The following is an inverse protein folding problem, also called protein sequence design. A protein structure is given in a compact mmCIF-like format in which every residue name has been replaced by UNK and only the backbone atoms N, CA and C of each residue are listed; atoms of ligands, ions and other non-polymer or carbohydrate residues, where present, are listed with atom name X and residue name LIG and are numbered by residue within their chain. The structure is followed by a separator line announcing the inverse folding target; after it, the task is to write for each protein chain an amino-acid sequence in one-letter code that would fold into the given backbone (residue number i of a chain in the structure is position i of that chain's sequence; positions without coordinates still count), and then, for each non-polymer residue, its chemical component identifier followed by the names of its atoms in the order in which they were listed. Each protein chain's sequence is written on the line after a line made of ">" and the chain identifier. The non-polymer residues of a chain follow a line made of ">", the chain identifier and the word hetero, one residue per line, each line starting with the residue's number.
data_IF_855425278605
#
_entry.id   IF_855425278605
#
_cell.length_a   1.000
_cell.length_b   1.000
_cell.length_c   1.000
_cell.angle_alpha   90.00
_cell.angle_beta   90.00
_cell.angle_gamma   90.00
#
_symmetry.space_group_name_H-M   'P 1'
#
loop_
_entity.id
_entity.type
_entity.pdbx_description
1 polymer ?
#
# COMPACT_ATOMS: atom_id res chain seq x y z
N UNK A 1 13.75 12.55 5.48
CA UNK A 1 12.65 11.74 4.62
C UNK A 1 12.84 11.00 4.19
N UNK A 2 14.38 9.83 4.67
CA UNK A 2 14.64 8.85 4.50
C UNK A 2 13.26 7.41 5.22
N UNK A 3 12.97 8.11 6.52
CA UNK A 3 12.13 7.03 6.97
C UNK A 3 10.87 7.02 6.29
N UNK A 4 10.10 8.20 5.56
CA UNK A 4 9.24 7.49 4.52
C UNK A 4 9.25 6.87 3.41
N UNK A 5 11.03 6.68 3.16
CA UNK A 5 10.87 5.99 1.99
C UNK A 5 10.97 4.65 2.44
N UNK A 6 11.74 4.37 3.76
CA UNK A 6 12.44 3.09 4.48
C UNK A 6 10.45 2.18 4.46
N UNK A 7 9.60 3.26 5.06
CA UNK A 7 8.52 2.99 5.62
C UNK A 7 7.67 2.06 4.37
N UNK A 8 7.80 2.87 3.23
CA UNK A 8 7.12 2.27 1.64
C UNK A 8 7.47 1.15 1.37
N UNK A 9 8.79 1.00 1.51
CA UNK A 9 9.85 0.01 1.04
C UNK A 9 9.67 -1.49 1.81
N UNK A 10 9.58 -1.13 3.13
CA UNK A 10 8.61 -1.92 4.04
C UNK A 10 7.77 -2.65 4.05
N UNK A 11 6.86 -1.83 3.92
CA UNK A 11 5.11 -2.18 3.40
C UNK A 11 4.94 -2.32 2.20
N UNK A 12 5.85 -2.50 1.07
CA UNK A 12 5.78 -3.08 -0.07
C UNK A 12 6.80 -4.72 -0.31
N UNK A 13 7.45 -4.58 0.80
CA UNK A 13 7.91 -6.18 0.80
C UNK A 13 7.29 -7.00 1.63
N UNK A 14 6.10 -6.72 2.23
CA UNK A 14 5.35 -7.42 3.65
C UNK A 14 4.08 -7.81 1.98
N UNK A 15 3.88 -7.20 1.14
CA UNK A 15 2.56 -7.16 0.33
C UNK A 15 2.03 -8.64 0.57
N UNK A 16 2.77 -10.26 0.36
CA UNK A 16 2.38 -10.72 -0.27
C UNK A 16 2.06 -11.96 1.15
N UNK A 17 1.65 -10.74 2.65
CA UNK A 17 1.26 -11.35 4.16
C UNK A 17 0.53 -10.50 4.52
N UNK A 18 0.38 -9.81 3.72
CA UNK A 18 -0.99 -8.58 4.43
C UNK A 18 -2.00 -8.36 2.85
N UNK A 19 -2.67 -7.44 3.43
CA UNK A 19 -3.52 -7.07 2.15
C UNK A 19 -2.80 -6.24 0.92
N UNK A 20 -3.13 -6.81 0.25
CA UNK A 20 -2.39 -5.81 -1.21
C UNK A 20 -3.57 -6.67 -2.43
N UNK A 21 -3.85 -5.60 -3.49
CA UNK A 21 -4.59 -5.45 -4.78
C UNK A 21 -3.93 -4.98 -5.91
N UNK A 22 -3.38 -5.81 -6.68
CA UNK A 22 -3.31 -5.09 -7.89
C UNK A 22 -4.11 -5.07 -8.84
N UNK A 23 -3.89 -3.53 -10.12
CA UNK A 23 -5.06 -3.46 -11.26
C UNK A 23 -4.47 -3.45 -11.94
N UNK A 24 -5.27 -3.77 -13.05
CA UNK A 24 -5.17 -4.20 -14.44
C UNK A 24 -3.93 -3.40 -15.20
N UNK A 25 -3.61 -1.90 -14.66
CA UNK A 25 -2.76 -1.20 -15.32
C UNK A 25 -1.32 -1.62 -14.50
N UNK A 26 -1.30 -2.52 -13.42
CA UNK A 26 -0.20 -3.00 -12.32
C UNK A 26 0.27 -2.39 -10.92
N UNK A 27 -0.63 -1.57 -10.92
CA UNK A 27 -0.57 -1.17 -9.77
C UNK A 27 -0.56 -1.60 -8.58
N UNK A 28 0.16 -1.70 -7.78
CA UNK A 28 0.34 -2.61 -6.21
C UNK A 28 -0.05 -1.59 -5.30
N UNK A 29 -1.38 -1.90 -4.48
CA UNK A 29 -2.09 -1.32 -2.95
C UNK A 29 -1.66 -2.25 -2.12
N UNK A 30 -1.28 -1.89 -1.12
CA UNK A 30 -0.91 -2.69 0.14
C UNK A 30 -1.36 -1.79 1.31
N UNK A 31 -1.81 -2.65 2.58
CA UNK A 31 -2.75 -2.31 3.44
C UNK A 31 -2.42 -2.80 4.77
N UNK A 32 -1.62 -2.42 5.29
CA UNK A 32 -1.83 -2.99 6.86
C UNK A 32 -2.86 -2.81 7.89
N UNK A 33 -3.86 -3.70 8.00
CA UNK A 33 -5.09 -3.35 9.35
C UNK A 33 -4.10 -3.15 10.66
N UNK A 34 -2.91 -3.93 10.36
CA UNK A 34 -2.44 -3.87 12.12
C UNK A 34 -1.77 -2.32 12.51
N UNK A 35 -1.46 -1.46 11.22
CA UNK A 35 -0.83 -0.51 11.68
C UNK A 35 -1.74 1.04 10.61
N UNK A 36 -2.70 0.21 10.06
CA UNK A 36 -3.70 1.61 9.36
C UNK A 36 -3.03 2.25 8.22
N UNK A 37 -1.57 1.17 8.19
CA UNK A 37 -0.63 1.75 7.10
C UNK A 37 -1.00 1.58 5.33
N UNK A 38 -1.27 2.50 4.61
CA UNK A 38 -1.72 2.49 3.07
C UNK A 38 -0.19 2.85 2.02
N UNK A 39 -0.17 1.92 1.32
CA UNK A 39 0.59 2.70 0.60
C UNK A 39 0.33 1.96 -0.93
N UNK A 40 0.43 2.36 -2.16
CA UNK A 40 0.40 2.66 -3.12
C UNK A 40 1.88 2.32 -4.57
N UNK A 41 2.27 1.71 -5.17
CA UNK A 41 3.52 0.96 -6.15
C UNK A 41 2.82 1.36 -7.36
N UNK A 42 3.99 1.60 -8.28
CA UNK A 42 3.66 1.32 -9.72
C UNK A 42 4.18 -0.21 -9.71
N UNK A 43 4.01 -0.55 -10.78
CA UNK A 43 4.39 -2.08 -11.54
C UNK A 43 5.83 -2.31 -11.28
N UNK A 44 6.57 -1.20 -11.52
CA UNK A 44 8.38 -1.28 -10.71
C UNK A 44 8.44 -1.59 -9.56
N UNK A 45 7.56 -1.64 -8.47
CA UNK A 45 7.89 -1.22 -7.02
C UNK A 45 7.86 -0.05 -6.37
N UNK A 46 8.19 0.98 -7.30
CA UNK A 46 8.60 2.49 -7.10
C UNK A 46 7.04 3.03 -6.41
N UNK A 47 7.19 3.83 -4.85
CA UNK A 47 6.01 4.11 -3.84
C UNK A 47 5.52 5.50 -5.21
N UNK A 48 4.45 5.27 -5.17
CA UNK A 48 3.31 6.73 -5.67
C UNK A 48 2.85 6.85 -4.15
N UNK A 49 2.28 6.78 -3.23
CA UNK A 49 1.93 7.27 -2.15
C UNK A 49 2.07 5.94 -0.62
N UNK A 50 2.25 6.77 0.67
CA UNK A 50 1.93 6.67 1.37
C UNK A 50 1.43 7.24 2.37
N UNK A 51 0.84 6.64 3.41
CA UNK A 51 -0.11 7.52 4.27
C UNK A 51 -1.11 6.70 5.27
N UNK A 52 -1.39 7.30 6.56
CA UNK A 52 -2.59 6.21 6.94
C UNK A 52 -4.07 7.32 7.26
N UNK A 53 -4.80 6.66 5.93
CA UNK A 53 -6.14 6.85 5.90
C UNK A 53 -7.00 6.76 7.27
N UNK A 54 -7.39 7.91 7.18
CA UNK A 54 -8.69 8.22 8.67
C UNK A 54 -9.83 7.18 8.70
N UNK A 55 -10.05 6.97 7.38
CA UNK A 55 -11.17 6.06 7.17
C UNK A 55 -10.79 4.72 7.40
N UNK A 56 -9.41 4.16 7.37
CA UNK A 56 -8.66 2.95 7.56
C UNK A 56 -8.83 1.81 6.57
N UNK A 57 -9.92 0.46 7.29
CA UNK A 57 -10.19 -0.82 6.49
C UNK A 57 -11.19 0.14 5.38
N UNK A 58 -12.29 0.92 5.79
CA UNK A 58 -13.38 1.48 4.85
C UNK A 58 -12.54 2.23 3.58
N UNK A 59 -11.60 2.82 3.79
CA UNK A 59 -10.84 3.40 2.81
C UNK A 59 -9.87 2.16 1.97
N UNK A 60 -9.80 1.38 2.47
CA UNK A 60 -9.11 -0.47 2.13
C UNK A 60 -9.99 -0.76 1.11
N UNK A 61 -11.48 -0.89 1.36
CA UNK A 61 -11.96 -1.75 0.78
C UNK A 61 -12.81 -1.25 -0.52
N UNK A 62 -12.71 0.26 -0.56
CA UNK A 62 -13.27 0.69 -1.86
C UNK A 62 -11.47 1.29 -3.03
N UNK A 63 -10.38 0.59 -2.79
CA UNK A 63 -9.43 0.27 -3.27
C UNK A 63 -9.81 -0.53 -4.68
N UNK A 64 -8.83 -0.20 -5.64
CA UNK A 64 -9.17 -0.89 -7.28
C UNK A 64 -8.03 -2.17 -7.12
N UNK A 65 -8.70 -2.98 -7.97
CA UNK A 65 -7.65 -4.04 -7.86
C UNK A 65 -8.79 -5.53 -7.24
N UNK A 66 -7.80 -6.31 -7.39
CA UNK A 66 -7.89 -7.71 -6.90
C UNK A 66 -6.86 -8.57 -5.91
#
# INVERSE_FOLDING_TARGET
>A
MDDYAKKARDLYNRRGSINSKTDDKGVTRVYDETTGLFGSYNRDGSSRTIFKPEKGKAYWDKQPGK
#
